data_IF_210543280536
#
_entry.id   IF_210543280536
#
_cell.length_a   1.000
_cell.length_b   1.000
_cell.length_c   1.000
_cell.angle_alpha   90.00
_cell.angle_beta   90.00
_cell.angle_gamma   90.00
#
_symmetry.space_group_name_H-M   'P 1'
#
loop_
_entity.id
_entity.type
_entity.pdbx_description
1 polymer ?
#
# COMPACT_ATOMS: atom_id res chain seq x y z
N UNK A 1 0.49 -17.15 7.37
CA UNK A 1 -1.00 -15.86 6.52
C UNK A 1 -1.35 -15.19 7.47
N UNK A 2 -1.16 -13.85 7.45
CA UNK A 2 -1.74 -12.71 8.11
C UNK A 2 -2.49 -11.88 7.17
N UNK A 3 -3.36 -11.12 7.51
CA UNK A 3 -4.24 -9.95 7.34
C UNK A 3 -3.97 -8.66 7.47
N UNK A 4 -3.44 -7.88 6.66
CA UNK A 4 -2.87 -6.48 7.02
C UNK A 4 -3.93 -6.14 6.71
N UNK A 5 -4.21 -4.73 7.16
CA UNK A 5 -4.96 -3.64 6.67
C UNK A 5 -4.41 -2.02 7.01
N UNK A 6 -4.17 -1.40 6.12
CA UNK A 6 -3.26 -0.33 6.19
C UNK A 6 -4.00 1.23 5.74
N UNK A 7 -4.03 2.30 5.82
CA UNK A 7 -5.25 3.36 5.78
C UNK A 7 -4.01 4.21 5.24
N UNK A 8 -4.51 5.64 4.45
CA UNK A 8 -3.70 6.71 3.88
C UNK A 8 -4.23 7.99 3.47
N UNK A 9 -4.31 9.20 3.82
CA UNK A 9 -4.96 9.72 2.61
C UNK A 9 -4.65 9.84 1.32
N UNK A 10 -5.78 10.50 0.40
CA UNK A 10 -5.17 11.02 -0.90
C UNK A 10 -5.46 11.93 -1.00
N UNK A 11 -5.08 13.05 -1.18
CA UNK A 11 -5.19 14.47 -2.14
C UNK A 11 -6.28 14.42 -3.31
N UNK A 12 -7.19 14.98 -2.99
CA UNK A 12 -8.50 15.45 -3.48
C UNK A 12 -7.93 16.00 -4.96
N UNK A 13 -6.87 16.69 -5.30
CA UNK A 13 -6.92 17.17 -6.75
C UNK A 13 -5.91 16.00 -7.55
N UNK A 14 -5.56 15.02 -6.80
CA UNK A 14 -4.97 13.45 -7.51
C UNK A 14 -5.40 11.99 -7.81
N UNK A 15 -6.80 12.65 -7.43
CA UNK A 15 -7.42 11.05 -7.23
C UNK A 15 -7.43 10.54 -8.88
N UNK A 16 -7.56 11.34 -9.68
CA UNK A 16 -7.90 10.53 -10.95
C UNK A 16 -6.31 10.27 -11.33
N UNK A 17 -5.49 11.02 -11.17
CA UNK A 17 -4.28 10.45 -11.48
C UNK A 17 -3.67 9.10 -11.04
N UNK A 18 -4.02 8.89 -9.51
CA UNK A 18 -3.95 7.72 -8.65
C UNK A 18 -4.37 6.38 -9.24
N UNK A 19 -6.10 6.70 -9.72
CA UNK A 19 -6.35 5.66 -10.66
C UNK A 19 -5.90 5.41 -11.57
N UNK A 20 -5.64 6.19 -12.29
CA UNK A 20 -4.71 6.05 -13.80
C UNK A 20 -3.82 4.85 -13.50
N UNK A 21 -3.03 5.69 -12.59
CA UNK A 21 -1.43 4.92 -12.08
C UNK A 21 -2.18 3.31 -11.88
N UNK A 22 -3.01 3.28 -10.94
CA UNK A 22 -2.94 1.68 -10.71
C UNK A 22 -4.29 1.00 -11.10
N UNK A 23 -4.59 1.40 -12.18
CA UNK A 23 -5.23 0.57 -13.42
C UNK A 23 -4.29 -0.38 -14.21
N UNK A 24 -2.95 0.27 -14.15
CA UNK A 24 -1.74 -0.35 -15.14
C UNK A 24 -0.56 -0.34 -14.22
N UNK A 25 -0.74 -1.01 -13.31
CA UNK A 25 0.91 -1.10 -12.23
C UNK A 25 1.69 -1.66 -12.58
N UNK A 26 2.61 -1.27 -12.84
CA UNK A 26 3.83 -2.14 -13.85
C UNK A 26 4.16 -3.80 -13.53
N UNK A 27 4.26 -3.92 -14.19
CA UNK A 27 4.61 -5.68 -13.78
C UNK A 27 6.11 -6.08 -13.11
N UNK A 28 7.03 -5.25 -13.02
CA UNK A 28 8.01 -5.76 -12.09
C UNK A 28 7.71 -5.19 -10.69
N UNK A 29 6.68 -4.22 -10.96
CA UNK A 29 6.51 -4.04 -9.10
C UNK A 29 5.82 -5.06 -8.73
N UNK A 30 4.44 -5.26 -9.56
CA UNK A 30 3.45 -6.56 -9.07
C UNK A 30 4.72 -7.85 -8.46
N UNK A 31 5.87 -7.90 -9.36
CA UNK A 31 6.35 -9.10 -9.07
C UNK A 31 7.37 -8.76 -8.20
N UNK A 32 7.38 -7.81 -7.31
CA UNK A 32 8.00 -7.92 -6.44
C UNK A 32 7.04 -7.83 -5.41
N UNK A 33 6.24 -7.53 -5.31
CA UNK A 33 4.62 -7.66 -4.12
C UNK A 33 5.10 -8.84 -4.04
N UNK A 34 4.68 -9.70 -5.26
CA UNK A 34 4.36 -11.16 -4.97
C UNK A 34 6.03 -11.85 -4.29
N UNK A 35 7.26 -11.25 -4.56
CA UNK A 35 8.43 -12.04 -4.17
C UNK A 35 8.63 -11.57 -2.97
N UNK A 36 8.21 -10.40 -2.25
CA UNK A 36 7.56 -10.47 -1.06
C UNK A 36 6.59 -11.19 -0.23
N UNK A 37 6.11 -11.72 -0.52
CA UNK A 37 5.16 -12.97 -0.11
C UNK A 37 3.58 -12.21 -0.07
N UNK A 38 3.60 -10.92 -0.64
CA UNK A 38 2.12 -10.25 -0.37
C UNK A 38 1.02 -10.82 -1.26
N UNK A 39 -0.45 -11.72 -0.74
CA UNK A 39 -0.95 -12.08 -2.34
C UNK A 39 -2.62 -10.99 -1.64
N UNK A 40 -3.69 -11.54 -2.33
CA UNK A 40 -4.77 -11.06 -2.80
C UNK A 40 -4.68 -9.59 -2.13
N UNK A 41 -3.84 -9.11 -2.72
CA UNK A 41 -3.41 -6.99 -2.55
C UNK A 41 -4.79 -6.39 -3.18
N UNK A 42 -6.11 -5.67 -2.36
CA UNK A 42 -6.19 -4.68 -2.96
C UNK A 42 -6.11 -3.39 -2.42
N UNK A 43 -6.47 -2.25 -2.99
CA UNK A 43 -6.34 -0.90 -2.42
C UNK A 43 -7.65 -0.36 -2.87
N UNK A 44 -8.73 0.21 -1.61
CA UNK A 44 -10.17 0.93 -2.13
C UNK A 44 -10.35 2.44 -2.14
N UNK A 45 -10.76 3.00 -2.78
CA UNK A 45 -10.64 4.51 -2.64
C UNK A 45 -12.29 5.00 -1.94
N UNK A 46 -11.97 5.55 -0.48
CA UNK A 46 -13.08 6.03 -0.29
C UNK A 46 -13.49 7.72 -0.37
N UNK A 47 -14.25 7.72 -0.55
CA UNK A 47 -15.18 9.37 -1.36
C UNK A 47 -16.59 9.25 -0.55
N UNK A 48 -16.32 11.26 -0.19
CA UNK A 48 -15.11 12.28 -0.51
C UNK A 48 -14.11 12.64 0.18
N UNK A 49 -14.13 11.34 1.24
CA UNK A 49 -13.23 11.92 2.58
C UNK A 49 -11.77 11.47 1.97
N UNK A 50 -11.16 11.00 0.63
CA UNK A 50 -10.44 10.36 0.40
C UNK A 50 -9.38 9.67 0.81
N UNK A 51 -10.18 8.46 1.24
CA UNK A 51 -8.79 7.58 2.08
C UNK A 51 -8.71 6.44 1.55
N UNK A 52 -7.39 6.17 1.49
CA UNK A 52 -6.89 4.86 0.43
C UNK A 52 -7.09 3.45 1.94
N UNK A 53 -7.55 3.14 1.73
CA UNK A 53 -7.60 1.47 2.20
C UNK A 53 -6.96 0.07 1.52
N UNK A 54 -5.85 -0.13 2.35
CA UNK A 54 -5.10 -1.24 1.76
C UNK A 54 -5.59 -2.73 2.39
N UNK A 55 -5.89 -3.65 2.04
CA UNK A 55 -5.96 -4.72 2.31
C UNK A 55 -5.01 -5.53 1.77
N UNK A 56 -4.35 -6.62 2.45
CA UNK A 56 -3.89 -7.91 1.84
C UNK A 56 -3.25 -9.12 2.57
N UNK A 57 -3.08 -9.83 1.70
CA UNK A 57 -2.64 -11.26 3.01
C UNK A 57 -0.97 -11.53 2.64
N UNK A 58 0.15 -10.89 3.62
CA UNK A 58 0.99 -11.77 3.74
C UNK A 58 1.57 -13.26 4.44
N UNK A 59 2.24 -14.11 3.28
CA UNK A 59 2.20 -15.23 3.49
C UNK A 59 3.79 -15.62 4.08
N UNK A 60 4.64 -14.24 4.13
CA UNK A 60 5.70 -14.35 4.41
C UNK A 60 6.17 -15.15 6.08
N UNK A 61 7.04 -14.92 6.36
CA UNK A 61 7.90 -15.00 7.88
C UNK A 61 8.37 -13.66 8.73
N UNK A 62 8.54 -13.20 7.85
CA UNK A 62 9.42 -11.61 8.68
C UNK A 62 8.94 -10.69 7.79
N UNK A 63 7.79 -9.85 8.04
CA UNK A 63 7.74 -9.05 7.22
C UNK A 63 8.46 -7.79 7.17
N UNK A 64 9.20 -7.24 8.39
CA UNK A 64 9.99 -6.28 8.22
C UNK A 64 11.06 -6.45 7.44
N UNK A 65 11.63 -7.22 7.02
CA UNK A 65 12.60 -8.06 6.28
C UNK A 65 11.92 -8.16 4.91
N UNK A 66 10.65 -8.31 4.78
CA UNK A 66 10.18 -8.56 3.26
C UNK A 66 9.72 -6.74 2.71
N UNK A 67 9.14 -6.11 3.43
CA UNK A 67 9.11 -4.74 3.73
C UNK A 67 10.14 -3.91 3.08
N UNK A 68 11.74 -4.49 4.18
CA UNK A 68 13.15 -3.56 3.48
C UNK A 68 13.60 -3.67 2.36
N UNK A 69 13.20 -5.10 1.73
CA UNK A 69 13.47 -5.75 0.38
C UNK A 69 12.90 -5.08 -0.13
N UNK A 70 11.22 -4.38 -0.46
CA UNK A 70 10.57 -4.01 -1.30
C UNK A 70 11.06 -2.52 -1.41
N UNK A 71 11.56 -1.99 0.10
CA UNK A 71 11.87 -0.85 -0.31
C UNK A 71 13.27 -0.70 -0.82
N UNK A 72 14.14 -1.53 -1.18
CA UNK A 72 15.47 -1.17 -1.69
C UNK A 72 15.56 -1.85 -3.06
N UNK A 73 14.04 -1.86 -3.92
CA UNK A 73 13.95 -2.30 -4.98
C UNK A 73 13.83 -1.17 -5.89
N UNK A 74 14.59 -0.73 -7.21
CA UNK A 74 15.09 0.37 -7.87
C UNK A 74 13.59 0.03 -8.32
N UNK A 75 12.68 -0.25 -8.91
CA UNK A 75 11.80 -0.58 -9.92
C UNK A 75 10.36 0.21 -9.23
N UNK A 76 10.33 -0.69 -7.66
CA UNK A 76 9.40 0.54 -6.93
C UNK A 76 9.77 1.38 -6.53
N UNK A 77 10.59 2.15 -6.22
CA UNK A 77 11.40 3.58 -5.58
C UNK A 77 11.15 3.84 -6.80
N UNK A 78 11.29 3.73 -8.30
CA UNK A 78 10.37 4.61 -9.68
C UNK A 78 9.12 4.38 -9.55
N UNK A 79 8.41 3.44 -9.35
CA UNK A 79 6.94 3.33 -9.14
C UNK A 79 6.46 4.37 -7.99
N UNK A 80 7.02 4.67 -6.49
CA UNK A 80 6.56 5.52 -5.93
C UNK A 80 6.89 7.07 -5.92
N UNK A 81 7.99 7.66 -6.55
CA UNK A 81 7.95 8.82 -6.93
C UNK A 81 6.54 9.81 -8.12
N UNK A 82 5.96 8.17 -8.57
CA UNK A 82 4.66 8.54 -9.18
C UNK A 82 3.56 8.55 -8.54
N UNK A 83 3.64 7.98 -7.47
CA UNK A 83 2.37 7.21 -6.31
C UNK A 83 2.20 8.51 -5.30
N UNK A 84 3.70 8.82 -4.46
CA UNK A 84 4.01 9.33 -3.10
C UNK A 84 3.38 10.75 -3.77
N UNK A 85 3.81 11.41 -4.40
CA UNK A 85 2.89 12.82 -4.77
C UNK A 85 1.53 12.79 -4.93
N UNK A 86 0.92 11.81 -4.98
CA UNK A 86 -0.33 11.85 -5.05
C UNK A 86 -1.34 11.81 -3.11
N UNK A 87 -0.44 11.04 -2.68
CA UNK A 87 -0.81 10.68 -1.22
C UNK A 87 -0.85 11.46 -0.29
N UNK A 88 -1.20 11.48 0.82
CA UNK A 88 -1.24 12.34 2.02
C UNK A 88 -0.99 11.40 3.09
N UNK A 89 0.38 11.12 3.93
CA UNK A 89 0.31 10.42 4.96
C UNK A 89 -0.64 10.90 6.35
N UNK A 90 -1.33 10.04 6.98
CA UNK A 90 -2.27 10.77 7.80
C UNK A 90 -1.79 11.36 9.06
N UNK A 91 -1.67 12.30 9.58
CA UNK A 91 -0.81 12.81 10.86
C UNK A 91 -0.62 12.25 12.38
N UNK A 92 -1.32 11.25 12.14
CA UNK A 92 -1.60 10.37 13.09
C UNK A 92 -0.98 9.20 13.57
N UNK A 93 -0.01 8.96 12.24
CA UNK A 93 0.28 7.57 12.13
C UNK A 93 1.95 7.23 12.59
N UNK A 94 2.40 6.28 12.73
CA UNK A 94 3.30 6.27 14.07
C UNK A 94 4.72 6.63 13.05
N UNK A 95 5.73 7.16 14.12
CA UNK A 95 6.45 7.44 13.75
C UNK A 95 7.45 6.52 12.46
N UNK A 96 7.62 6.98 11.07
CA UNK A 96 8.56 6.33 10.28
C UNK A 96 7.26 5.42 9.35
N UNK A 97 6.21 5.01 9.66
CA UNK A 97 5.10 4.96 9.24
C UNK A 97 4.64 5.82 7.52
N UNK A 98 4.43 4.78 6.71
CA UNK A 98 3.94 5.97 5.59
C UNK A 98 2.05 5.94 5.33
N UNK A 99 1.80 4.47 4.74
CA UNK A 99 1.18 3.95 5.38
C UNK A 99 0.51 3.45 6.66
N UNK A 100 -0.46 3.70 7.80
CA UNK A 100 -0.76 3.91 9.11
C UNK A 100 -1.81 2.50 8.70
N UNK A 101 -0.98 1.89 10.07
CA UNK A 101 -1.42 0.55 10.36
C UNK A 101 -2.74 0.15 10.85
N UNK A 102 -3.37 -0.85 10.85
CA UNK A 102 -4.92 -0.63 11.64
C UNK A 102 -4.90 -2.08 11.98
N UNK A 103 -5.21 -2.10 13.18
CA UNK A 103 -5.71 -3.83 14.00
C UNK A 103 -6.85 -4.21 13.36
N UNK A 104 -6.76 -5.82 13.26
CA UNK A 104 -7.83 -6.71 12.71
C UNK A 104 -8.43 -6.67 13.97
N UNK A 105 -9.96 -6.46 14.58
CA UNK A 105 -10.30 -6.57 15.71
C UNK A 105 -11.60 -7.62 15.12
N UNK A 106 -11.99 -8.17 14.08
CA UNK A 106 -12.87 -9.21 13.47
C UNK A 106 -12.53 -9.84 12.20
N UNK A 107 -12.50 -11.20 12.13
CA UNK A 107 -12.60 -12.11 10.93
C UNK A 107 -13.55 -13.28 10.39
N UNK A 108 -13.66 -13.82 9.84
CA UNK A 108 -15.05 -15.04 9.69
C UNK A 108 -14.47 -15.19 8.39
N UNK A 109 -13.68 -16.37 7.93
CA UNK A 109 -13.87 -17.67 6.86
C UNK A 109 -14.52 -17.58 5.44
#
# INVERSE_FOLDING_TARGET
MQRMGMVLGLKPEKVEEYVRLHAAVWPDVLKMISACNIKNYSIYLKRPENLLFSYFEYHGTDYAADAAKMAADPKTQEWWEFCMPCQQPLPTRQEGEWWAMMDEVFHHD
#
